data_IF_236618174309
#
_entry.id   IF_236618174309
#
_cell.length_a   1.000
_cell.length_b   1.000
_cell.length_c   1.000
_cell.angle_alpha   90.00
_cell.angle_beta   90.00
_cell.angle_gamma   90.00
#
_symmetry.space_group_name_H-M   'P 1'
#
loop_
_entity.id
_entity.type
_entity.pdbx_description
1 polymer ?
#
# COMPACT_ATOMS: atom_id res chain seq x y z
N UNK A 1 -69.45 -32.19 -20.10
CA UNK A 1 -68.14 -31.72 -19.09
C UNK A 1 -66.65 -32.36 -18.98
N UNK A 2 -66.22 -31.54 -19.47
CA UNK A 2 -64.65 -31.23 -19.28
C UNK A 2 -63.87 -31.05 -18.29
N UNK A 3 -63.15 -32.01 -17.42
CA UNK A 3 -62.90 -32.03 -16.34
C UNK A 3 -61.57 -30.86 -16.45
N UNK A 4 -60.92 -30.64 -15.16
CA UNK A 4 -59.85 -29.44 -14.90
C UNK A 4 -58.33 -30.19 -15.21
N UNK A 5 -57.64 -29.16 -16.24
CA UNK A 5 -56.37 -29.77 -16.74
C UNK A 5 -55.07 -30.22 -15.31
N UNK A 6 -54.79 -30.93 -14.96
CA UNK A 6 -53.49 -31.09 -14.56
C UNK A 6 -52.65 -30.11 -14.47
N UNK A 7 -52.55 -28.96 -13.42
CA UNK A 7 -51.60 -27.91 -13.39
C UNK A 7 -49.78 -28.57 -13.66
N UNK A 8 -49.08 -28.02 -14.24
CA UNK A 8 -47.53 -28.39 -14.95
C UNK A 8 -47.10 -27.54 -13.27
N UNK A 9 -45.83 -28.43 -12.83
CA UNK A 9 -45.13 -28.27 -11.79
C UNK A 9 -44.50 -27.12 -12.32
N UNK A 10 -43.84 -25.67 -11.34
CA UNK A 10 -43.47 -24.71 -11.73
C UNK A 10 -42.01 -25.16 -12.41
N UNK A 11 -41.85 -24.92 -13.48
CA UNK A 11 -40.74 -24.66 -13.98
C UNK A 11 -39.16 -24.15 -13.27
N UNK A 12 -38.14 -25.08 -12.97
CA UNK A 12 -36.89 -24.67 -12.34
C UNK A 12 -36.80 -23.52 -13.23
N UNK A 13 -37.21 -21.82 -12.33
CA UNK A 13 -36.15 -20.56 -12.80
C UNK A 13 -34.99 -21.12 -13.46
N UNK A 14 -34.38 -20.69 -14.72
CA UNK A 14 -33.06 -20.50 -15.17
C UNK A 14 -32.42 -20.34 -14.38
N UNK A 15 -31.90 -20.91 -13.33
CA UNK A 15 -30.76 -20.14 -12.55
C UNK A 15 -29.57 -20.21 -12.96
N UNK A 16 -29.52 -18.98 -13.42
CA UNK A 16 -28.87 -18.19 -14.00
C UNK A 16 -27.29 -18.83 -13.84
N UNK A 17 -26.79 -19.57 -15.25
CA UNK A 17 -25.71 -20.10 -15.86
C UNK A 17 -24.63 -18.85 -14.75
N UNK A 18 -24.44 -19.09 -13.80
CA UNK A 18 -22.84 -18.27 -13.40
C UNK A 18 -22.15 -19.09 -14.39
N UNK A 19 -21.89 -17.62 -15.28
CA UNK A 19 -20.26 -18.31 -15.91
C UNK A 19 -19.42 -19.10 -14.89
N UNK A 20 -18.28 -20.24 -15.06
CA UNK A 20 -17.49 -20.56 -13.98
C UNK A 20 -16.02 -20.12 -13.79
N UNK A 21 -15.49 -20.04 -12.54
CA UNK A 21 -14.54 -19.51 -12.35
C UNK A 21 -13.93 -18.10 -12.52
N UNK A 22 -14.34 -17.17 -12.31
CA UNK A 22 -13.78 -15.63 -11.73
C UNK A 22 -13.53 -15.74 -10.38
N UNK A 23 -11.88 -16.69 -10.51
CA UNK A 23 -11.13 -16.16 -9.18
C UNK A 23 -12.00 -14.75 -8.18
N UNK A 24 -12.49 -14.67 -7.61
CA UNK A 24 -12.94 -13.65 -6.86
C UNK A 24 -11.62 -11.97 -7.42
N UNK A 25 -12.34 -11.03 -8.33
CA UNK A 25 -11.50 -10.07 -8.84
C UNK A 25 -10.77 -8.93 -7.37
N UNK A 26 -9.50 -8.92 -7.84
CA UNK A 26 -8.95 -7.99 -6.95
C UNK A 26 -9.48 -6.53 -6.96
N UNK A 27 -10.03 -6.45 -5.48
CA UNK A 27 -10.65 -4.67 -5.60
C UNK A 27 -9.82 -3.68 -6.26
N UNK A 28 -10.53 -2.64 -6.50
CA UNK A 28 -9.00 -1.45 -7.56
C UNK A 28 -8.74 -0.79 -6.33
N UNK A 29 -9.34 -0.87 -4.82
CA UNK A 29 -8.71 -0.08 -3.81
C UNK A 29 -7.26 -0.71 -3.60
N UNK A 30 -6.78 -2.25 -3.49
CA UNK A 30 -6.06 -2.60 -3.55
C UNK A 30 -4.97 -2.56 -4.71
N UNK A 31 -5.00 -2.65 -5.75
CA UNK A 31 -4.31 -1.86 -7.23
C UNK A 31 -4.06 -0.53 -7.07
N UNK A 32 -4.62 0.49 -6.44
CA UNK A 32 -4.30 1.79 -5.89
C UNK A 32 -3.83 2.06 -5.29
N UNK A 33 -4.13 1.53 -4.14
CA UNK A 33 -3.32 1.70 -2.59
C UNK A 33 -1.84 0.98 -2.96
N UNK A 34 -1.08 -0.27 -3.82
CA UNK A 34 -0.59 -0.85 -4.43
C UNK A 34 0.27 0.27 -5.16
N UNK A 35 0.06 1.20 -6.26
CA UNK A 35 0.48 1.69 -6.79
C UNK A 35 0.83 3.42 -5.83
N UNK A 36 -0.47 3.86 -5.16
CA UNK A 36 0.51 4.84 -4.33
C UNK A 36 1.48 4.28 -3.58
N UNK A 37 1.79 3.44 -2.79
CA UNK A 37 2.81 2.72 -1.98
C UNK A 37 4.32 2.78 -3.38
N UNK A 38 4.09 2.34 -4.14
CA UNK A 38 5.16 2.13 -5.57
C UNK A 38 5.43 3.19 -5.62
N UNK A 39 5.26 4.44 -5.67
CA UNK A 39 5.33 5.71 -6.06
C UNK A 39 5.71 6.10 -5.30
N UNK A 40 5.17 5.99 -3.64
CA UNK A 40 5.88 6.55 -2.29
C UNK A 40 7.15 6.20 -2.38
N UNK A 41 7.17 5.15 -1.99
CA UNK A 41 8.48 4.36 -2.16
C UNK A 41 9.74 5.07 -2.40
N UNK A 42 10.36 4.92 -4.06
CA UNK A 42 11.43 5.80 -3.90
C UNK A 42 11.20 7.45 -4.01
N UNK A 43 10.07 8.27 -3.32
CA UNK A 43 10.24 9.59 -3.32
C UNK A 43 10.50 9.02 -1.42
N UNK A 44 10.02 8.26 -0.37
CA UNK A 44 10.35 8.23 0.47
C UNK A 44 12.25 7.63 0.34
N UNK A 45 12.66 6.90 0.14
CA UNK A 45 14.07 6.58 -0.01
C UNK A 45 14.86 7.58 -0.39
N UNK A 46 14.45 8.73 -1.64
CA UNK A 46 15.57 9.79 -2.25
C UNK A 46 15.14 10.90 -0.93
N UNK A 47 13.93 11.24 0.11
CA UNK A 47 14.00 12.01 1.17
C UNK A 47 15.27 11.17 1.81
N UNK A 48 15.22 10.15 2.40
CA UNK A 48 15.89 9.93 3.24
C UNK A 48 18.00 9.64 2.72
N UNK A 49 17.95 9.66 1.17
CA UNK A 49 19.40 10.05 0.64
C UNK A 49 19.66 11.36 1.31
N UNK A 50 19.05 12.36 0.94
CA UNK A 50 19.09 13.76 1.01
C UNK A 50 19.55 14.02 2.55
N UNK A 51 18.67 13.22 3.13
CA UNK A 51 19.45 13.35 4.79
C UNK A 51 20.89 12.91 5.17
N UNK A 52 21.06 11.47 4.58
CA UNK A 52 22.30 11.04 4.89
C UNK A 52 23.05 11.97 4.11
N UNK A 53 23.33 12.15 3.23
CA UNK A 53 23.95 12.84 2.31
C UNK A 53 24.93 14.53 2.93
N UNK A 54 23.45 14.77 3.96
CA UNK A 54 23.56 16.44 4.28
C UNK A 54 23.57 16.45 5.86
N UNK A 55 23.56 15.27 6.60
CA UNK A 55 24.22 14.71 7.94
C UNK A 55 25.51 14.83 8.10
N UNK A 56 26.63 14.45 7.40
CA UNK A 56 27.78 14.25 7.54
C UNK A 56 28.09 13.20 8.33
N UNK A 57 27.83 12.50 7.71
CA UNK A 57 28.30 10.99 8.44
C UNK A 57 29.80 10.38 7.81
N UNK A 58 30.30 9.41 8.82
CA UNK A 58 31.83 8.66 8.39
C UNK A 58 31.20 7.37 6.91
N UNK A 59 31.52 7.32 6.55
CA UNK A 59 32.06 6.71 4.71
C UNK A 59 31.14 5.04 5.30
N UNK A 60 31.81 4.85 6.22
CA UNK A 60 31.31 3.42 6.80
C UNK A 60 29.94 3.52 7.48
N UNK A 61 29.33 4.70 8.00
CA UNK A 61 28.39 4.35 8.31
C UNK A 61 27.04 4.90 7.51
N UNK A 62 27.73 5.47 6.44
CA UNK A 62 26.72 6.07 5.04
C UNK A 62 26.42 4.69 4.04
N UNK A 63 27.76 4.09 4.15
CA UNK A 63 27.35 2.97 3.81
C UNK A 63 26.20 1.77 3.96
N UNK A 64 26.83 1.55 5.10
CA UNK A 64 25.68 0.60 5.85
C UNK A 64 24.24 1.45 5.96
N UNK A 65 23.65 2.52 6.16
CA UNK A 65 23.11 3.10 6.23
C UNK A 65 22.41 3.05 4.79
N UNK A 66 22.99 2.97 3.44
CA UNK A 66 22.50 3.31 1.90
C UNK A 66 21.66 1.66 2.11
N UNK A 67 22.97 0.62 2.47
CA UNK A 67 22.80 -0.95 2.37
C UNK A 67 21.04 -1.08 3.43
N UNK A 68 21.14 -0.48 4.45
CA UNK A 68 19.57 -0.41 5.07
C UNK A 68 18.60 -0.51 4.71
N UNK A 69 18.74 0.93 4.13
CA UNK A 69 17.42 1.40 3.21
C UNK A 69 16.93 0.91 1.99
N UNK A 70 17.95 0.36 1.32
CA UNK A 70 17.85 -0.93 0.68
C UNK A 70 17.40 -2.25 0.84
N UNK A 71 17.45 -2.78 2.26
CA UNK A 71 17.10 -3.96 2.32
C UNK A 71 15.56 -3.56 3.17
N UNK A 72 15.41 -2.64 3.90
CA UNK A 72 13.91 -2.10 4.17
C UNK A 72 13.23 -1.89 2.68
N UNK A 73 13.75 -0.97 2.08
CA UNK A 73 12.49 -0.90 0.36
C UNK A 73 12.75 -2.06 -0.02
N UNK A 74 13.22 -3.43 -0.38
CA UNK A 74 12.97 -4.83 -0.79
C UNK A 74 11.79 -5.17 0.35
N UNK A 75 12.06 -5.18 1.72
CA UNK A 75 10.78 -5.54 2.39
C UNK A 75 9.36 -5.26 2.17
N UNK A 76 9.33 -3.30 1.64
CA UNK A 76 8.09 -2.96 1.54
C UNK A 76 7.88 -3.75 0.33
N UNK A 77 8.52 -3.74 -0.58
CA UNK A 77 8.06 -4.06 -1.96
C UNK A 77 7.79 -5.55 -1.89
N UNK A 78 8.39 -6.52 -0.92
CA UNK A 78 7.80 -7.99 -0.65
C UNK A 78 6.13 -7.47 -0.09
N UNK A 79 6.21 -6.92 1.18
CA UNK A 79 4.88 -6.61 1.68
C UNK A 79 3.54 -6.11 0.71
N UNK A 80 4.34 -5.06 -0.58
CA UNK A 80 3.43 -4.99 -1.53
C UNK A 80 3.01 -5.96 -2.39
N UNK A 81 3.98 -7.00 -2.63
CA UNK A 81 3.36 -8.13 -3.81
C UNK A 81 2.76 -8.89 -2.73
N UNK A 82 3.08 -9.42 -1.88
CA UNK A 82 1.93 -10.50 -0.83
C UNK A 82 0.84 -9.61 -0.24
N UNK A 83 0.38 -8.35 -0.30
CA UNK A 83 -0.85 -7.94 -0.05
C UNK A 83 -1.79 -7.99 -1.03
N UNK A 84 -1.34 -7.71 -2.40
CA UNK A 84 -2.00 -8.70 -3.98
C UNK A 84 -2.32 -9.71 -3.90
N UNK A 85 -1.65 -10.49 -3.21
CA UNK A 85 -1.96 -12.14 -3.06
C UNK A 85 -2.98 -12.42 -2.10
N UNK A 86 -3.27 -11.07 -1.39
CA UNK A 86 -4.45 -11.10 0.09
C UNK A 86 -4.05 -11.56 1.60
N UNK A 87 -2.65 -11.22 1.57
CA UNK A 87 -2.01 -11.66 2.61
C UNK A 87 -2.49 -10.47 3.83
N UNK A 88 -3.23 -11.06 4.69
CA UNK A 88 -4.15 -9.98 5.71
C UNK A 88 -3.02 -9.06 6.66
N UNK A 89 -1.81 -10.29 6.84
CA UNK A 89 -0.26 -9.45 7.43
C UNK A 89 -0.20 -8.45 7.16
N UNK A 90 -0.09 -8.53 5.63
CA UNK A 90 0.86 -6.94 4.66
C UNK A 90 0.14 -5.77 5.09
N UNK A 91 -1.75 -6.03 5.34
CA UNK A 91 -1.72 -4.68 5.69
C UNK A 91 -1.43 -4.03 6.91
N UNK A 92 -1.46 -5.04 7.99
CA UNK A 92 -1.29 -4.41 9.32
C UNK A 92 0.46 -4.04 9.44
N UNK A 93 1.48 -4.94 8.82
CA UNK A 93 2.91 -4.45 8.99
C UNK A 93 2.82 -3.30 7.90
N UNK A 94 2.41 -2.93 6.68
CA UNK A 94 2.81 -1.84 5.44
C UNK A 94 1.87 -0.71 6.74
N UNK A 95 0.59 -0.37 7.11
CA UNK A 95 0.15 0.43 7.79
C UNK A 95 1.08 1.01 9.37
N UNK A 96 1.80 -0.31 10.14
CA UNK A 96 2.66 0.29 11.03
C UNK A 96 3.69 1.14 10.28
N UNK A 97 4.69 0.48 9.50
CA UNK A 97 5.79 1.32 8.49
C UNK A 97 5.19 2.35 7.82
N UNK A 98 4.21 2.69 7.75
CA UNK A 98 3.54 3.87 7.36
C UNK A 98 3.98 5.16 7.88
N UNK A 99 3.25 4.58 9.42
CA UNK A 99 2.82 5.34 10.69
C UNK A 99 4.47 6.10 11.12
N UNK A 100 5.50 4.83 11.30
CA UNK A 100 6.71 5.43 11.97
C UNK A 100 7.76 5.93 10.93
N UNK A 101 7.47 5.78 9.52
CA UNK A 101 7.47 6.45 8.24
C UNK A 101 7.01 8.10 8.38
N UNK A 102 6.15 8.07 8.76
CA UNK A 102 5.45 9.36 8.47
C UNK A 102 5.92 9.94 9.81
N UNK A 103 6.23 9.46 10.90
CA UNK A 103 6.67 9.83 12.31
C UNK A 103 7.84 10.40 12.32
N UNK A 104 8.80 9.58 11.64
CA UNK A 104 10.26 10.01 11.48
C UNK A 104 10.74 11.14 10.54
N UNK A 105 9.96 11.06 9.10
CA UNK A 105 9.38 12.28 8.46
C UNK A 105 9.35 13.94 9.20
N UNK A 106 8.14 13.80 10.06
CA UNK A 106 7.97 14.90 10.62
C UNK A 106 9.03 15.26 11.28
N UNK A 107 9.23 14.43 12.35
CA UNK A 107 10.16 14.71 13.29
C UNK A 107 11.65 15.46 12.59
N UNK A 108 12.18 14.74 11.92
CA UNK A 108 13.21 15.59 10.69
C UNK A 108 12.62 16.86 10.03
N UNK A 109 11.87 16.83 9.73
CA UNK A 109 10.92 18.31 9.01
C UNK A 109 11.27 19.47 10.52
N UNK A 110 10.73 19.00 11.51
CA UNK A 110 10.31 19.92 12.43
C UNK A 110 11.48 20.02 13.48
N UNK A 111 12.68 19.55 13.89
CA UNK A 111 13.59 19.71 13.95
C UNK A 111 15.39 19.41 13.94
N UNK A 112 15.41 19.12 12.29
CA UNK A 112 16.55 19.66 11.51
C UNK A 112 16.65 20.69 10.63
N UNK A 113 17.49 21.68 11.15
CA UNK A 113 18.07 22.30 10.43
C UNK A 113 18.76 22.33 9.04
N UNK A 114 18.30 23.25 8.07
CA UNK A 114 19.14 22.64 6.57
C UNK A 114 19.00 23.84 5.93
N UNK A 115 19.91 24.28 5.07
CA UNK A 115 20.21 25.30 4.12
C UNK A 115 19.38 24.77 3.06
N UNK A 116 18.80 26.04 2.59
CA UNK A 116 17.50 26.49 1.64
C UNK A 116 17.21 25.35 0.73
N UNK A 117 18.42 24.83 0.06
CA UNK A 117 18.07 23.77 -1.21
C UNK A 117 18.20 22.49 -0.90
N UNK A 118 19.12 21.82 0.87
CA UNK A 118 18.62 20.71 1.40
C UNK A 118 17.28 20.76 1.91
N UNK A 119 17.05 21.75 2.09
CA UNK A 119 15.38 21.75 3.00
C UNK A 119 14.31 21.06 2.23
N UNK A 120 14.44 22.17 0.94
CA UNK A 120 13.50 21.86 -0.06
C UNK A 120 13.62 20.03 -0.75
N UNK A 121 15.10 19.82 -1.05
CA UNK A 121 15.19 19.17 -1.65
C UNK A 121 14.49 17.46 -0.72
N UNK A 122 14.79 17.92 0.74
CA UNK A 122 14.67 16.32 1.73
C UNK A 122 12.85 16.73 2.37
N UNK A 123 12.17 18.45 2.12
CA UNK A 123 10.88 17.70 2.06
C UNK A 123 9.95 17.66 1.16
N UNK A 124 9.89 18.32 -0.34
CA UNK A 124 9.30 17.80 -1.17
C UNK A 124 8.65 16.15 -1.39
N UNK A 125 10.08 15.68 -1.47
CA UNK A 125 9.51 13.64 -1.19
C UNK A 125 9.24 13.31 -0.49
N UNK A 126 9.37 13.56 1.07
CA UNK A 126 8.95 13.34 1.83
C UNK A 126 7.42 14.12 2.40
N UNK A 127 7.14 14.96 2.20
CA UNK A 127 5.54 15.01 1.95
C UNK A 127 4.72 14.55 1.17
N UNK A 128 5.09 15.01 0.05
CA UNK A 128 4.27 13.88 -1.14
C UNK A 128 4.08 12.23 -0.82
N UNK A 129 5.36 11.32 -0.69
CA UNK A 129 5.80 10.27 -0.39
C UNK A 129 4.91 9.78 1.49
N UNK A 130 4.72 10.56 2.35
CA UNK A 130 3.91 10.50 3.41
C UNK A 130 2.22 10.46 2.70
N UNK A 131 1.88 11.24 2.07
CA UNK A 131 0.10 11.87 1.96
C UNK A 131 0.24 10.19 1.00
N UNK A 132 1.00 9.52 0.16
CA UNK A 132 0.99 8.50 -0.93
C UNK A 132 0.75 7.03 0.07
N UNK A 133 1.82 7.31 0.93
CA UNK A 133 2.04 6.02 1.95
C UNK A 133 0.33 5.93 3.03
N UNK A 134 0.19 6.95 3.41
CA UNK A 134 -1.48 7.45 4.31
C UNK A 134 -2.66 7.15 3.53
N UNK A 135 -2.41 7.54 2.26
CA UNK A 135 -3.62 7.65 1.14
C UNK A 135 -3.53 6.13 0.69
N UNK A 136 -2.62 5.32 0.09
CA UNK A 136 -2.32 3.83 0.32
C UNK A 136 -3.07 2.86 1.34
N UNK A 137 -2.44 3.18 2.58
CA UNK A 137 -3.00 2.40 3.89
C UNK A 137 -4.26 2.89 4.65
N UNK A 138 -5.22 3.69 3.75
CA UNK A 138 -6.43 4.23 4.21
C UNK A 138 -7.59 3.17 3.19
N UNK A 139 -6.87 3.38 2.12
CA UNK A 139 -7.71 2.55 0.95
C UNK A 139 -7.56 1.28 1.41
N UNK A 140 -6.64 0.58 1.73
CA UNK A 140 -6.52 -1.23 2.62
C UNK A 140 -7.58 -1.40 3.69
N UNK A 141 -8.17 -0.12 4.13
CA UNK A 141 -8.89 -0.31 5.18
C UNK A 141 -10.35 -0.01 4.90
N UNK A 142 -10.67 0.51 3.59
CA UNK A 142 -11.86 0.28 2.44
C UNK A 142 -12.67 -0.94 2.88
N UNK A 143 -13.84 -1.33 2.91
CA UNK A 143 -14.79 -2.63 2.94
C UNK A 143 -14.14 -3.29 1.69
N UNK A 144 -14.33 -3.40 0.97
CA UNK A 144 -14.10 -3.97 -0.11
C UNK A 144 -12.62 -4.47 -0.22
N UNK A 145 -11.62 -3.69 0.33
CA UNK A 145 -10.12 -4.19 0.50
C UNK A 145 -10.14 -5.26 1.72
N UNK A 146 -11.22 -4.88 2.79
CA UNK A 146 -11.44 -5.53 4.04
C UNK A 146 -11.59 -6.90 3.60
N UNK A 147 -13.00 -6.76 2.89
CA UNK A 147 -13.28 -8.28 2.83
C UNK A 147 -12.82 -8.90 1.29
N UNK A 148 -11.58 -8.47 0.56
CA UNK A 148 -10.61 -9.41 0.15
C UNK A 148 -9.59 -10.20 0.75
N UNK A 149 -8.97 -9.33 2.26
CA UNK A 149 -8.15 -9.73 2.67
C UNK A 149 -8.64 -10.83 4.23
N UNK A 150 -9.82 -10.93 4.12
CA UNK A 150 -10.55 -12.02 5.61
C UNK A 150 -11.46 -12.93 4.36
N UNK A 151 -11.02 -12.98 3.08
CA UNK A 151 -11.80 -14.27 2.22
C UNK A 151 -10.77 -15.62 2.51
#
# INVERSE_FOLDING_TARGET
MTGPSPARPPEPSPQSARPGGSSPARPPDVDTGFWLWLVALPLMVAGYVVDLLTTGLSGLVLAISIVFVVLMATVVVTFLILMRQGYRWARTVLTGGAIAAVVYSVSKLFTVERHTAAAVAYAAPVIIGSVLVCGGAFLLHRKDAHDFFTR
#
